data_IF_966272305095
#
_entry.id   IF_966272305095
#
_cell.length_a   1.000
_cell.length_b   1.000
_cell.length_c   1.000
_cell.angle_alpha   90.00
_cell.angle_beta   90.00
_cell.angle_gamma   90.00
#
_symmetry.space_group_name_H-M   'P 1'
#
loop_
_entity.id
_entity.type
_entity.pdbx_description
1 polymer ?
#
# COMPACT_ATOMS: atom_id res chain seq x y z
N UNK A 1 -4.98 -6.20 -14.80
CA UNK A 1 -4.03 -5.45 -13.60
C UNK A 1 -5.26 -5.45 -12.11
N UNK A 2 -4.07 -5.72 -11.48
CA UNK A 2 -4.80 -5.77 -9.93
C UNK A 2 -4.55 -3.95 -9.48
N UNK A 3 -5.88 -3.84 -8.96
CA UNK A 3 -5.88 -1.90 -8.22
C UNK A 3 -5.05 -1.94 -7.08
N UNK A 4 -3.84 -1.59 -6.78
CA UNK A 4 -3.03 -0.91 -5.49
C UNK A 4 -3.62 -0.09 -4.93
N UNK A 5 -4.14 -0.16 -3.69
CA UNK A 5 -4.31 1.11 -2.77
C UNK A 5 -3.54 1.72 -1.51
N UNK A 6 -2.32 2.42 -1.51
CA UNK A 6 -2.01 2.94 -0.44
C UNK A 6 -2.67 3.89 0.51
N UNK A 7 -3.06 3.16 1.83
CA UNK A 7 -3.27 4.15 3.16
C UNK A 7 -2.22 4.56 3.94
N UNK A 8 -2.69 6.16 4.03
CA UNK A 8 -1.58 6.71 4.23
C UNK A 8 -2.15 7.76 5.76
N UNK A 9 -1.00 8.51 6.39
CA UNK A 9 -1.53 9.21 6.97
C UNK A 9 -0.49 10.73 7.39
N UNK A 10 -1.03 11.68 8.31
CA UNK A 10 -0.15 12.83 8.08
C UNK A 10 1.58 12.65 8.81
N UNK A 11 2.15 12.93 8.49
CA UNK A 11 3.72 13.16 8.86
C UNK A 11 4.39 12.18 8.69
N UNK A 12 3.89 10.95 7.87
CA UNK A 12 4.36 9.63 7.92
C UNK A 12 5.63 9.52 6.69
N UNK A 13 6.82 9.60 7.17
CA UNK A 13 8.26 9.31 5.97
C UNK A 13 8.08 8.21 5.12
N UNK A 14 7.59 7.34 5.49
CA UNK A 14 7.06 5.74 5.03
C UNK A 14 6.53 5.78 4.16
N UNK A 15 5.17 6.34 4.21
CA UNK A 15 4.62 6.44 3.61
C UNK A 15 4.81 7.10 2.36
N UNK A 16 5.78 8.14 2.10
CA UNK A 16 6.41 8.73 0.77
C UNK A 16 7.02 8.36 0.16
N UNK A 17 8.17 7.12 0.98
CA UNK A 17 8.83 6.20 0.37
C UNK A 17 7.97 5.10 -0.36
N UNK A 18 6.83 4.83 0.34
CA UNK A 18 5.91 3.37 -0.58
C UNK A 18 5.45 4.49 -1.70
N UNK A 19 5.02 5.80 -1.85
CA UNK A 19 4.60 6.06 -3.28
C UNK A 19 5.54 6.45 -3.96
N UNK A 20 6.54 7.05 -3.93
CA UNK A 20 8.05 7.44 -4.50
C UNK A 20 8.43 5.91 -4.96
N UNK A 21 8.32 4.78 -4.63
CA UNK A 21 8.40 3.61 -4.89
C UNK A 21 7.62 3.20 -5.81
N UNK A 22 6.34 2.87 -5.90
CA UNK A 22 5.82 3.02 -6.86
C UNK A 22 5.58 3.64 -8.08
N UNK A 23 5.89 5.20 -7.99
CA UNK A 23 6.03 5.71 -9.21
C UNK A 23 7.22 5.78 -10.00
N UNK A 24 8.17 5.56 -8.95
CA UNK A 24 9.41 4.77 -9.65
C UNK A 24 9.10 3.91 -10.63
N UNK A 25 8.80 2.73 -10.27
CA UNK A 25 7.91 1.30 -10.88
C UNK A 25 6.77 1.66 -12.00
N UNK A 26 6.74 2.65 -12.24
CA UNK A 26 5.53 3.18 -13.21
C UNK A 26 4.05 2.11 -12.61
N UNK A 27 3.71 2.39 -11.43
CA UNK A 27 2.74 1.28 -11.18
C UNK A 27 1.47 2.71 -10.09
N UNK A 28 0.64 2.56 -11.61
CA UNK A 28 -0.71 3.36 -10.64
C UNK A 28 -1.29 3.12 -9.24
N UNK A 29 -1.25 3.85 -8.38
CA UNK A 29 -2.08 3.70 -7.15
C UNK A 29 -3.24 4.28 -6.62
N UNK A 30 -4.18 3.98 -6.02
CA UNK A 30 -4.99 5.27 -5.21
C UNK A 30 -4.43 5.39 -3.97
N UNK A 31 -4.37 6.81 -3.39
CA UNK A 31 -4.17 6.89 -2.19
C UNK A 31 -5.17 7.52 -1.16
N UNK A 32 -5.46 6.81 0.09
CA UNK A 32 -6.35 6.95 0.66
C UNK A 32 -5.90 7.54 2.07
N UNK A 33 -5.79 8.51 2.71
CA UNK A 33 -5.71 9.14 3.84
C UNK A 33 -6.22 8.81 5.12
N UNK A 34 -5.99 8.55 6.11
CA UNK A 34 -7.07 8.23 7.57
C UNK A 34 -7.29 9.77 7.89
N UNK A 35 -6.42 10.38 7.85
CA UNK A 35 -7.04 12.00 8.06
C UNK A 35 -7.96 11.99 7.18
N UNK A 36 -8.23 12.04 6.24
CA UNK A 36 -9.14 12.85 5.51
C UNK A 36 -10.73 11.82 5.25
N UNK A 37 -10.41 10.97 5.81
CA UNK A 37 -11.84 9.78 5.90
C UNK A 37 -12.22 8.99 7.34
N UNK A 38 -13.51 9.41 7.99
CA UNK A 38 -13.71 9.17 9.27
C UNK A 38 -13.76 7.16 8.82
N UNK A 39 -13.53 6.88 10.19
CA UNK A 39 -13.97 5.27 10.01
C UNK A 39 -12.54 4.72 9.25
N UNK A 40 -11.83 5.52 8.74
CA UNK A 40 -11.09 4.37 8.12
C UNK A 40 -9.95 3.72 9.01
N UNK A 41 -9.08 4.48 9.79
CA UNK A 41 -8.99 3.51 10.51
C UNK A 41 -9.25 1.89 11.11
N UNK A 42 -10.38 2.11 11.61
CA UNK A 42 -11.38 1.03 11.90
C UNK A 42 -11.44 0.04 11.02
N UNK A 43 -11.28 0.25 9.88
CA UNK A 43 -11.61 -0.11 8.62
C UNK A 43 -10.54 -0.98 8.25
N UNK A 44 -9.05 -0.33 8.36
CA UNK A 44 -7.66 -1.19 8.35
C UNK A 44 -7.98 -1.98 9.17
N UNK A 45 -8.08 -1.83 10.43
CA UNK A 45 -7.72 -3.04 11.82
C UNK A 45 -8.60 -3.67 11.61
N UNK A 46 -9.75 -3.58 10.86
CA UNK A 46 -10.48 -4.75 10.67
C UNK A 46 -9.87 -5.19 9.91
N UNK A 47 -9.60 -5.02 8.49
CA UNK A 47 -8.88 -5.84 7.33
C UNK A 47 -7.73 -6.39 7.63
N UNK A 48 -6.51 -5.27 8.23
CA UNK A 48 -5.22 -6.25 8.04
C UNK A 48 -4.84 -6.73 9.63
N UNK A 49 -5.58 -6.50 10.55
CA UNK A 49 -5.08 -6.56 12.12
C UNK A 49 -4.17 -5.23 12.03
N UNK A 50 -3.67 -4.02 11.69
CA UNK A 50 -2.66 -3.77 12.34
C UNK A 50 -2.45 -2.26 12.18
N UNK A 51 -2.59 -1.36 12.71
CA UNK A 51 -2.95 0.26 12.88
C UNK A 51 -1.64 0.78 12.59
N UNK A 52 -0.60 0.42 11.61
CA UNK A 52 0.59 1.33 11.41
C UNK A 52 0.15 1.80 9.48
N UNK A 53 1.17 2.43 9.46
CA UNK A 53 0.88 3.34 8.34
C UNK A 53 2.34 3.23 7.23
N UNK A 54 2.37 3.34 6.83
CA UNK A 54 1.44 2.56 5.32
C UNK A 54 1.06 1.32 5.55
N UNK A 55 -0.45 1.40 4.69
CA UNK A 55 -0.48 0.01 4.65
C UNK A 55 -1.30 -0.23 3.00
N UNK A 56 -0.42 -1.12 2.33
CA UNK A 56 -0.47 -1.48 0.75
C UNK A 56 -1.41 -2.32 0.35
N UNK A 57 -2.22 -2.39 -0.49
CA UNK A 57 -3.53 -3.34 -0.74
C UNK A 57 -3.46 -3.46 -2.10
N UNK A 58 -3.51 -4.79 -2.52
CA UNK A 58 -3.37 -5.03 -4.41
C UNK A 58 -4.57 -5.88 -4.13
N UNK A 59 -5.47 -5.12 -4.93
CA UNK A 59 -6.79 -5.39 -4.81
C UNK A 59 -7.79 -5.60 -3.25
N UNK A 60 -8.25 -6.92 -2.56
CA UNK A 60 -7.95 -7.30 -1.42
C UNK A 60 -7.36 -7.55 -0.69
N UNK A 61 -6.04 -7.74 -1.10
CA UNK A 61 -4.92 -8.41 -0.48
C UNK A 61 -4.01 -6.98 -0.36
N UNK A 62 -3.85 -7.58 1.29
CA UNK A 62 -3.05 -6.49 1.68
C UNK A 62 -1.59 -7.26 1.84
N UNK A 63 -0.67 -6.16 1.69
CA UNK A 63 1.01 -6.35 0.95
C UNK A 63 1.91 -6.10 2.66
N UNK A 64 1.29 -5.31 2.91
CA UNK A 64 1.99 -4.97 4.30
C UNK A 64 2.77 -3.10 4.24
N UNK A 65 3.32 -3.18 5.00
CA UNK A 65 3.99 -1.77 4.53
C UNK A 65 5.29 -0.98 3.70
N UNK A 66 5.96 -0.40 4.28
CA UNK A 66 7.31 -0.01 3.28
C UNK A 66 8.72 -1.24 3.44
N UNK A 67 8.47 -1.51 4.46
CA UNK A 67 9.43 -2.78 4.52
C UNK A 67 9.11 -3.78 4.09
N UNK A 68 7.99 -4.67 4.00
CA UNK A 68 7.36 -5.31 3.01
C UNK A 68 7.45 -5.23 1.69
N UNK A 69 6.88 -3.79 1.55
CA UNK A 69 7.14 -3.61 -0.27
C UNK A 69 8.22 -3.33 -0.97
N UNK A 70 9.05 -3.20 0.00
CA UNK A 70 10.68 -2.75 -0.46
C UNK A 70 11.06 -4.41 -0.82
N UNK A 71 11.05 -4.98 0.12
CA UNK A 71 10.97 -6.79 -0.15
C UNK A 71 11.05 -6.96 -1.29
N UNK A 72 9.48 -6.82 -1.70
CA UNK A 72 8.84 -7.87 -2.60
C UNK A 72 9.62 -6.91 -4.17
N UNK A 73 9.83 -5.65 -3.72
CA UNK A 73 10.38 -4.98 -5.33
C UNK A 73 11.98 -5.62 -5.82
N UNK A 74 12.03 -5.70 -3.90
CA UNK A 74 13.75 -6.12 -4.39
C UNK A 74 14.10 -7.84 -5.07
N UNK A 75 12.65 -8.49 -4.73
CA UNK A 75 12.72 -9.37 -5.56
C UNK A 75 12.01 -10.18 -6.20
N UNK A 76 11.95 -9.15 -7.02
CA UNK A 76 10.91 -9.00 -8.17
C UNK A 76 9.16 -9.46 -8.26
N UNK A 77 8.47 -9.99 -7.00
CA UNK A 77 7.88 -10.31 -6.52
C UNK A 77 6.76 -9.13 -7.09
N UNK A 78 6.92 -8.20 -6.83
CA UNK A 78 6.39 -6.81 -7.10
C UNK A 78 5.73 -6.77 -8.19
N UNK A 79 6.71 -6.79 -9.41
CA UNK A 79 6.72 -6.50 -10.93
C UNK A 79 5.36 -8.14 -11.09
N UNK A 80 5.52 -8.98 -10.57
CA UNK A 80 4.58 -10.45 -10.62
C UNK A 80 3.16 -10.40 -9.82
N UNK A 81 2.88 -9.86 -8.98
CA UNK A 81 1.97 -8.93 -8.64
C UNK A 81 1.13 -8.23 -9.45
N UNK A 82 1.78 -7.16 -9.88
CA UNK A 82 0.91 -6.47 -11.30
C UNK A 82 0.80 -6.99 -11.89
N UNK A 83 1.09 -8.39 -12.26
CA UNK A 83 0.80 -9.14 -13.45
C UNK A 83 -0.47 -10.22 -13.62
N UNK A 84 -0.66 -10.57 -12.29
CA UNK A 84 -1.70 -10.97 -11.77
C UNK A 84 -3.19 -10.58 -12.11
N UNK A 85 -4.20 -11.47 -12.12
CA UNK A 85 -5.40 -11.10 -12.72
C UNK A 85 -6.16 -11.25 -11.39
N UNK A 86 -7.03 -10.32 -11.00
CA UNK A 86 -8.00 -10.57 -10.02
C UNK A 86 -9.30 -11.21 -10.37
#
# INVERSE_FOLDING_TARGET
>A
MAAVTVYTGSFCGYCTQVKALLERRGIPYTERSVEDEPGLREELLARSGRRTLPQVFVGERYIGGAEELRALDASGELTQLMQTKE
#
